data_IF_286147344386
#
_entry.id   IF_286147344386
#
_cell.length_a   1.000
_cell.length_b   1.000
_cell.length_c   1.000
_cell.angle_alpha   90.00
_cell.angle_beta   90.00
_cell.angle_gamma   90.00
#
_symmetry.space_group_name_H-M   'P 1'
#
loop_
_entity.id
_entity.type
_entity.pdbx_description
1 polymer ?
#
# COMPACT_ATOMS: atom_id res chain seq x y z
N UNK A 1 7.46 13.21 32.67
CA UNK A 1 7.45 13.13 31.25
C UNK A 1 7.01 11.63 30.83
N UNK A 2 5.73 11.22 30.68
CA UNK A 2 6.09 9.87 30.89
C UNK A 2 5.90 9.29 29.11
N UNK A 3 6.72 8.35 28.89
CA UNK A 3 6.72 7.95 27.76
C UNK A 3 5.76 7.15 27.40
N UNK A 4 4.78 7.11 26.09
CA UNK A 4 3.69 5.99 25.92
C UNK A 4 4.39 5.05 25.07
N UNK A 5 4.53 3.89 24.63
CA UNK A 5 5.08 3.24 23.51
C UNK A 5 3.85 2.37 23.15
N UNK A 6 3.52 2.76 21.97
CA UNK A 6 2.34 1.85 21.37
C UNK A 6 2.86 1.07 20.57
N UNK A 7 2.92 -0.15 20.25
CA UNK A 7 2.54 -1.70 19.96
C UNK A 7 1.40 -1.83 19.15
N UNK A 8 0.73 -1.85 18.31
CA UNK A 8 -0.17 -1.48 17.70
C UNK A 8 0.05 -3.04 16.65
N UNK A 9 -0.68 -4.11 16.43
CA UNK A 9 -0.89 -5.19 15.66
C UNK A 9 -1.24 -4.60 14.38
N UNK A 10 -0.86 -3.87 13.72
CA UNK A 10 -0.86 -3.58 12.37
C UNK A 10 -0.62 -4.70 11.46
N UNK A 11 -1.54 -5.22 11.02
CA UNK A 11 -1.46 -5.82 9.84
C UNK A 11 -0.67 -4.90 8.98
N UNK A 12 0.73 -5.47 8.76
CA UNK A 12 1.42 -4.88 7.51
C UNK A 12 0.87 -5.67 6.27
N UNK A 13 -0.26 -5.47 5.94
CA UNK A 13 -1.11 -5.53 4.84
C UNK A 13 0.21 -5.80 3.43
N UNK A 14 0.27 -6.95 3.56
CA UNK A 14 1.47 -7.30 2.10
C UNK A 14 1.15 -6.54 1.16
N UNK A 15 2.36 -5.66 1.20
CA UNK A 15 2.61 -4.86 -0.21
C UNK A 15 1.97 -5.45 -1.54
N UNK A 16 0.05 -4.93 -1.69
CA UNK A 16 0.18 -5.86 -2.87
C UNK A 16 0.52 -4.49 -3.77
N UNK A 17 1.34 -4.96 -4.85
CA UNK A 17 1.52 -3.39 -6.07
C UNK A 17 0.52 -2.51 -6.11
N UNK A 18 -0.58 -2.55 -6.20
CA UNK A 18 -1.60 -1.40 -5.92
C UNK A 18 -1.85 -0.57 -4.85
N UNK A 19 -1.67 -1.09 -3.62
CA UNK A 19 -1.75 -0.56 -2.33
C UNK A 19 -0.11 0.42 -2.44
N UNK A 20 0.58 0.28 -2.55
CA UNK A 20 2.53 0.50 -2.75
C UNK A 20 2.12 1.73 -3.48
N UNK A 21 1.32 1.87 -4.95
CA UNK A 21 1.12 3.28 -5.45
C UNK A 21 0.10 4.39 -4.90
N UNK A 22 -0.41 4.13 -3.87
CA UNK A 22 -1.59 5.11 -3.60
C UNK A 22 -0.50 6.07 -2.68
N UNK A 23 -1.30 7.42 -2.52
CA UNK A 23 -0.63 8.15 -1.48
C UNK A 23 -0.41 7.74 0.04
N UNK A 24 0.45 8.34 0.78
CA UNK A 24 0.46 7.97 1.68
C UNK A 24 -0.78 8.31 3.04
N UNK A 25 -1.12 9.45 2.17
CA UNK A 25 -2.38 10.38 3.12
C UNK A 25 -3.97 9.98 2.16
N UNK A 26 -3.50 8.67 1.66
CA UNK A 26 -4.66 7.35 1.31
C UNK A 26 -4.49 5.94 1.67
N UNK A 27 -3.75 6.33 2.85
CA UNK A 27 -3.17 4.69 3.19
C UNK A 27 -2.99 4.24 2.39
N UNK A 28 -2.07 4.73 1.09
CA UNK A 28 -0.96 3.56 0.76
C UNK A 28 0.10 4.21 1.22
N UNK A 29 1.59 3.52 0.55
CA UNK A 29 3.01 4.12 0.41
C UNK A 29 3.79 4.71 -0.01
N UNK A 30 3.06 5.70 -0.74
CA UNK A 30 3.97 6.95 -1.71
C UNK A 30 4.54 6.10 -2.71
N UNK A 31 4.70 5.10 -3.38
CA UNK A 31 5.64 4.17 -4.62
C UNK A 31 5.16 5.18 -6.01
N UNK A 32 6.35 5.44 -6.77
CA UNK A 32 5.74 5.57 -7.76
C UNK A 32 5.57 4.72 -9.04
N UNK A 33 4.24 4.45 -9.73
CA UNK A 33 4.24 3.79 -10.55
C UNK A 33 5.10 3.51 -11.83
N UNK A 34 5.67 3.19 -12.44
CA UNK A 34 6.73 2.98 -13.43
C UNK A 34 6.12 3.45 -14.49
N UNK A 35 4.74 2.49 -14.71
CA UNK A 35 3.78 2.60 -16.05
C UNK A 35 2.92 3.81 -15.55
N UNK A 36 2.89 4.34 -14.72
CA UNK A 36 1.80 5.09 -14.90
C UNK A 36 2.54 6.68 -14.76
N UNK A 37 3.82 6.89 -14.59
CA UNK A 37 4.98 7.81 -14.57
C UNK A 37 5.11 7.77 -16.40
N UNK A 38 5.41 6.73 -16.98
CA UNK A 38 5.82 6.54 -18.96
C UNK A 38 4.48 6.93 -19.38
N UNK A 39 3.28 6.76 -18.88
CA UNK A 39 2.37 6.83 -19.70
C UNK A 39 2.08 8.53 -19.75
N UNK A 40 2.80 9.03 -18.38
CA UNK A 40 2.10 10.64 -17.99
C UNK A 40 3.05 11.27 -19.38
N UNK A 41 4.16 11.01 -18.91
CA UNK A 41 5.87 11.15 -19.76
C UNK A 41 5.14 11.43 -21.45
N UNK A 42 4.65 10.34 -21.49
CA UNK A 42 4.22 9.75 -22.94
C UNK A 42 3.34 10.66 -23.76
N UNK A 43 2.38 11.50 -23.13
CA UNK A 43 1.48 11.92 -22.86
C UNK A 43 1.85 13.48 -23.47
N UNK A 44 2.70 13.98 -21.74
CA UNK A 44 2.84 15.07 -22.04
C UNK A 44 3.78 15.95 -22.92
N UNK A 45 4.54 14.61 -23.48
CA UNK A 45 5.52 14.57 -24.46
C UNK A 45 5.05 14.99 -26.14
N UNK A 46 3.72 13.90 -26.28
CA UNK A 46 2.98 14.45 -27.44
C UNK A 46 2.07 15.66 -27.36
N UNK A 47 1.53 16.33 -26.07
CA UNK A 47 1.24 17.39 -26.23
C UNK A 47 1.78 18.41 -26.37
N UNK A 48 3.20 18.53 -26.07
CA UNK A 48 4.06 19.44 -26.19
C UNK A 48 4.99 19.12 -27.56
N UNK A 49 4.75 18.61 -27.67
CA UNK A 49 5.35 18.23 -29.65
C UNK A 49 4.17 18.68 -30.34
N UNK A 50 2.62 18.47 -30.51
CA UNK A 50 2.01 19.18 -30.90
C UNK A 50 1.64 20.89 -30.42
N UNK A 51 1.80 21.17 -29.48
CA UNK A 51 1.96 22.47 -29.40
C UNK A 51 2.92 23.25 -30.07
N UNK A 52 4.29 22.39 -30.55
CA UNK A 52 5.19 23.25 -31.02
C UNK A 52 5.66 22.92 -32.49
N UNK A 53 4.88 22.18 -33.06
CA UNK A 53 4.91 21.52 -34.27
C UNK A 53 3.69 23.15 -35.26
N UNK A 54 3.54 24.06 -34.75
CA UNK A 54 3.02 25.08 -35.42
C UNK A 54 4.01 25.98 -35.49
N UNK A 55 5.00 25.85 -34.70
CA UNK A 55 6.02 26.93 -34.52
C UNK A 55 7.65 26.58 -34.96
N UNK A 56 7.44 25.23 -34.90
CA UNK A 56 8.74 24.23 -36.00
C UNK A 56 8.36 23.37 -36.90
N UNK A 57 9.40 23.37 -37.85
CA UNK A 57 9.34 22.60 -39.09
C UNK A 57 9.81 21.33 -38.79
N UNK A 58 10.84 21.67 -37.91
CA UNK A 58 11.13 20.17 -37.62
C UNK A 58 9.87 19.17 -36.72
N UNK A 59 9.83 19.92 -35.57
CA UNK A 59 8.59 19.59 -34.68
C UNK A 59 7.61 18.82 -35.76
N UNK A 60 6.94 19.99 -36.59
CA UNK A 60 6.20 19.30 -37.36
C UNK A 60 6.45 18.12 -38.39
N UNK A 61 7.64 17.79 -39.02
CA UNK A 61 7.88 16.61 -39.64
C UNK A 61 8.24 15.44 -38.76
N UNK A 62 8.50 15.37 -37.37
CA UNK A 62 8.67 15.27 -36.45
C UNK A 62 7.16 13.74 -35.82
N UNK A 63 6.32 14.80 -35.69
CA UNK A 63 4.65 15.05 -35.70
C UNK A 63 3.95 14.07 -36.53
N UNK A 64 4.61 14.18 -37.70
CA UNK A 64 3.91 13.82 -39.19
C UNK A 64 4.26 12.25 -38.99
N UNK A 65 5.62 11.97 -38.68
CA UNK A 65 6.09 10.20 -38.84
C UNK A 65 5.34 10.02 -37.82
N UNK A 66 5.10 10.41 -36.67
CA UNK A 66 5.47 9.57 -35.38
C UNK A 66 3.64 9.59 -35.94
N UNK A 67 2.69 9.99 -35.97
CA UNK A 67 1.40 9.82 -36.64
C UNK A 67 0.72 8.89 -37.51
N UNK A 68 1.77 9.03 -39.16
CA UNK A 68 1.48 8.23 -40.12
C UNK A 68 2.24 6.89 -39.69
N UNK A 69 3.01 6.36 -38.78
CA UNK A 69 3.40 5.54 -38.30
C UNK A 69 2.43 4.49 -37.41
N UNK A 70 1.38 5.66 -36.74
CA UNK A 70 1.03 4.84 -35.58
C UNK A 70 1.71 4.54 -34.36
N UNK A 71 2.74 4.94 -34.47
CA UNK A 71 3.60 4.60 -33.24
C UNK A 71 2.76 4.73 -31.36
N UNK A 72 3.51 3.97 -30.70
CA UNK A 72 2.09 3.61 -29.60
C UNK A 72 2.11 5.47 -28.83
N UNK A 73 3.39 6.49 -28.80
CA UNK A 73 3.08 7.80 -28.27
C UNK A 73 2.09 8.32 -29.11
N UNK A 74 1.71 7.94 -30.49
CA UNK A 74 0.85 8.73 -31.48
C UNK A 74 -0.59 7.81 -30.76
N UNK A 75 -0.91 7.07 -30.58
CA UNK A 75 -1.80 6.16 -29.91
C UNK A 75 -2.68 6.27 -28.23
N UNK A 76 -1.37 7.64 -27.88
CA UNK A 76 -0.99 7.45 -25.90
C UNK A 76 -2.73 7.79 -25.65
N UNK A 77 -3.04 8.82 -26.23
CA UNK A 77 -4.28 9.18 -25.80
C UNK A 77 -5.57 8.43 -25.68
N UNK A 78 -5.88 7.89 -26.59
CA UNK A 78 -6.98 6.40 -27.17
C UNK A 78 -6.40 5.17 -25.97
N UNK A 79 -5.20 4.90 -26.06
CA UNK A 79 -4.51 3.72 -25.23
C UNK A 79 -5.21 4.37 -23.38
N UNK A 80 -4.78 5.33 -22.91
CA UNK A 80 -5.30 6.19 -21.93
C UNK A 80 -6.70 5.94 -21.55
N UNK A 81 -7.50 6.60 -22.57
CA UNK A 81 -8.85 6.72 -22.80
C UNK A 81 -9.74 4.95 -22.33
N UNK A 82 -8.87 3.96 -23.56
CA UNK A 82 -9.48 2.51 -23.02
C UNK A 82 -9.16 1.92 -21.65
N UNK A 83 -7.66 2.15 -21.29
CA UNK A 83 -7.13 1.39 -20.28
C UNK A 83 -8.11 1.83 -19.00
N UNK A 84 -8.62 3.52 -18.76
CA UNK A 84 -9.42 3.71 -17.58
C UNK A 84 -10.30 3.99 -17.52
N UNK A 85 -11.02 3.68 -19.20
CA UNK A 85 -12.39 4.19 -19.10
C UNK A 85 -13.16 5.96 -19.31
N UNK A 86 -11.97 6.70 -19.99
CA UNK A 86 -12.55 8.01 -20.01
C UNK A 86 -13.21 8.21 -21.19
N UNK A 87 -14.10 9.14 -20.83
CA UNK A 87 -15.46 9.18 -21.89
C UNK A 87 -15.09 10.76 -22.44
N UNK A 88 -14.73 11.76 -21.82
CA UNK A 88 -14.20 13.13 -22.27
C UNK A 88 -12.59 13.29 -22.21
N UNK A 89 -12.52 13.21 -23.85
CA UNK A 89 -11.47 13.35 -24.48
C UNK A 89 -10.38 14.61 -24.64
N UNK A 90 -11.73 15.69 -24.25
CA UNK A 90 -11.20 17.23 -24.75
C UNK A 90 -10.33 17.79 -24.01
N UNK A 91 -11.24 17.56 -22.68
CA UNK A 91 -10.17 17.96 -21.67
C UNK A 91 -9.47 16.89 -21.15
N UNK A 92 -8.35 16.39 -21.88
CA UNK A 92 -7.28 15.55 -21.17
C UNK A 92 -6.03 16.15 -20.22
N UNK A 93 -6.27 16.00 -19.60
CA UNK A 93 -5.42 17.05 -18.73
C UNK A 93 -4.58 15.85 -17.86
N UNK A 94 -2.85 16.10 -17.34
CA UNK A 94 -1.66 15.50 -16.81
C UNK A 94 -2.89 15.12 -15.26
N UNK A 95 -3.52 16.05 -14.65
CA UNK A 95 -4.19 16.07 -13.43
C UNK A 95 -5.22 15.19 -13.65
N UNK A 96 -6.06 15.05 -14.70
CA UNK A 96 -7.16 14.44 -14.80
C UNK A 96 -6.47 12.56 -15.07
N UNK A 97 -5.72 12.84 -15.86
CA UNK A 97 -4.96 10.86 -15.85
C UNK A 97 -4.57 10.55 -14.38
N UNK A 98 -3.67 11.48 -13.36
CA UNK A 98 -3.95 11.29 -12.08
C UNK A 98 -4.99 10.54 -11.92
N UNK A 99 -5.53 11.18 -11.53
CA UNK A 99 -6.57 11.33 -11.15
C UNK A 99 -7.32 9.31 -11.54
N UNK A 100 -7.40 9.06 -12.56
CA UNK A 100 -8.22 8.44 -13.83
C UNK A 100 -7.49 7.48 -12.83
N UNK A 101 -5.50 7.31 -12.86
CA UNK A 101 -4.75 6.39 -12.47
C UNK A 101 -5.24 5.75 -10.97
N UNK A 102 -5.49 7.00 -10.14
CA UNK A 102 -5.80 6.67 -8.56
C UNK A 102 -7.15 6.09 -8.44
N UNK A 103 -8.24 6.21 -9.64
CA UNK A 103 -9.50 5.34 -9.37
C UNK A 103 -9.35 4.08 -10.00
N UNK A 104 -8.28 4.16 -10.76
CA UNK A 104 -8.44 3.03 -11.64
C UNK A 104 -7.62 2.05 -10.42
N UNK A 105 -6.98 2.15 -9.62
CA UNK A 105 -5.94 1.23 -8.71
C UNK A 105 -7.18 0.88 -7.41
N UNK A 106 -7.66 2.19 -7.04
CA UNK A 106 -9.00 1.75 -6.14
C UNK A 106 -9.91 0.71 -6.74
N UNK A 107 -10.30 0.78 -7.50
CA UNK A 107 -11.01 0.23 -8.00
C UNK A 107 -10.66 -1.27 -8.23
N UNK A 108 -9.00 -1.76 -8.35
CA UNK A 108 -8.33 -2.85 -8.63
C UNK A 108 -8.52 -3.61 -6.95
N UNK A 109 -8.27 -2.60 -5.63
CA UNK A 109 -8.07 -2.73 -4.40
C UNK A 109 -9.69 -3.16 -3.79
N UNK A 110 -10.56 -2.53 -4.25
CA UNK A 110 -11.97 -3.12 -4.23
C UNK A 110 -12.69 -4.15 -4.84
N UNK A 111 -11.86 -4.45 -5.74
CA UNK A 111 -12.45 -6.29 -6.50
C UNK A 111 -11.18 -7.03 -5.39
N UNK A 112 -10.40 -6.71 -4.48
CA UNK A 112 -9.41 -7.73 -3.64
C UNK A 112 -10.11 -8.13 -2.47
N UNK A 113 -11.05 -9.41 -2.31
CA UNK A 113 -12.02 -9.65 -0.63
C UNK A 113 -11.22 -9.01 0.48
N UNK A 114 -9.82 -9.30 0.41
CA UNK A 114 -9.51 -9.20 2.27
C UNK A 114 -9.00 -7.25 2.21
N UNK A 115 -8.08 -6.81 0.99
CA UNK A 115 -8.12 -5.58 1.06
C UNK A 115 -8.90 -4.68 0.84
N UNK A 116 -10.12 -4.77 -0.05
CA UNK A 116 -11.34 -4.00 -0.04
C UNK A 116 -11.75 -3.35 1.28
N UNK A 117 -11.57 -4.77 2.67
CA UNK A 117 -12.08 -4.27 3.81
C UNK A 117 -11.54 -2.70 4.61
N UNK A 118 -10.54 -2.62 4.31
CA UNK A 118 -9.45 -1.39 5.04
C UNK A 118 -10.55 -0.02 4.06
N UNK A 119 -10.59 -0.03 3.03
CA UNK A 119 -10.90 0.87 1.90
C UNK A 119 -12.52 1.14 1.87
N UNK A 120 -13.19 0.07 2.21
CA UNK A 120 -14.81 -0.01 2.49
C UNK A 120 -15.41 1.12 3.21
N UNK A 121 -14.67 1.57 4.68
CA UNK A 121 -14.78 2.45 5.61
C UNK A 121 -14.29 3.91 5.02
N UNK A 122 -14.06 4.07 3.76
CA UNK A 122 -13.46 5.30 3.37
C UNK A 122 -14.72 6.42 3.34
N UNK A 123 -15.54 5.52 2.78
CA UNK A 123 -16.86 6.58 2.42
C UNK A 123 -17.88 6.68 3.47
N UNK A 124 -17.18 5.99 4.61
CA UNK A 124 -17.80 6.07 5.93
C UNK A 124 -17.52 7.80 6.76
N UNK A 125 -18.74 8.69 7.19
CA UNK A 125 -18.87 10.33 7.51
C UNK A 125 -17.36 10.12 9.18
N UNK A 126 -17.50 8.88 9.39
CA UNK A 126 -16.75 9.31 10.75
C UNK A 126 -15.39 8.64 10.68
N UNK A 127 -14.86 8.34 9.59
CA UNK A 127 -13.72 7.80 9.46
C UNK A 127 -12.89 9.07 8.77
N UNK A 128 -11.68 9.84 9.61
CA UNK A 128 -10.60 10.67 9.28
C UNK A 128 -9.68 9.65 9.05
N UNK A 129 -9.83 9.93 7.57
CA UNK A 129 -8.50 9.18 6.78
C UNK A 129 -6.89 10.43 6.60
N UNK A 130 -7.62 11.43 7.24
CA UNK A 130 -5.98 12.39 7.50
C UNK A 130 -5.28 11.80 8.59
N UNK A 131 -6.06 11.86 9.83
CA UNK A 131 -5.49 11.27 10.86
C UNK A 131 -4.88 9.98 10.95
N UNK A 132 -6.10 8.96 10.85
CA UNK A 132 -5.76 7.32 10.53
C UNK A 132 -4.39 7.36 9.67
N UNK A 133 -4.24 7.66 8.78
CA UNK A 133 -3.21 7.64 7.49
C UNK A 133 -1.75 8.39 8.48
N UNK A 134 -1.53 9.22 8.96
CA UNK A 134 -0.49 10.44 9.60
C UNK A 134 0.72 9.57 10.40
N UNK A 135 0.56 8.21 10.32
CA UNK A 135 1.42 7.56 10.90
C UNK A 135 2.24 6.76 9.49
N UNK A 136 1.52 6.98 8.45
CA UNK A 136 2.28 6.66 7.24
C UNK A 136 3.04 7.98 7.00
N UNK A 137 2.79 8.90 6.77
CA UNK A 137 3.94 10.50 6.27
C UNK A 137 4.17 10.75 7.20
N UNK A 138 4.16 10.61 8.88
CA UNK A 138 4.99 11.39 9.99
C UNK A 138 5.96 10.25 10.74
N UNK A 139 5.57 8.98 9.99
CA UNK A 139 6.24 7.91 10.82
C UNK A 139 8.01 7.93 10.72
N UNK A 140 8.61 7.51 11.73
CA UNK A 140 10.25 7.57 11.52
C UNK A 140 10.52 6.66 11.04
N UNK A 141 10.01 5.79 10.02
CA UNK A 141 10.20 5.12 9.12
C UNK A 141 10.83 5.42 7.84
N UNK A 142 11.88 5.34 7.04
CA UNK A 142 12.39 6.07 6.09
C UNK A 142 11.29 5.02 4.93
N UNK A 143 11.56 5.02 3.56
CA UNK A 143 10.94 4.47 2.50
C UNK A 143 11.99 3.11 2.07
N UNK A 144 13.38 3.15 2.39
CA UNK A 144 13.94 2.39 2.39
C UNK A 144 13.94 1.24 3.80
N UNK A 145 13.80 1.50 4.83
CA UNK A 145 14.00 0.57 5.83
C UNK A 145 12.60 0.08 5.48
N UNK A 146 11.28 0.62 5.35
CA UNK A 146 9.70 0.34 5.35
C UNK A 146 9.89 -0.84 4.44
N UNK A 147 10.58 -0.38 2.77
CA UNK A 147 11.47 -1.83 1.60
C UNK A 147 11.93 -2.55 2.46
N UNK A 148 12.40 -2.33 3.02
CA UNK A 148 13.39 -3.71 3.50
C UNK A 148 12.75 -4.19 4.75
N UNK A 149 11.79 -3.94 5.37
CA UNK A 149 10.97 -5.13 6.31
C UNK A 149 9.75 -5.33 5.39
N UNK A 150 9.23 -5.22 4.89
CA UNK A 150 8.23 -5.34 3.41
C UNK A 150 8.75 -6.53 2.98
N UNK A 151 10.29 -6.51 2.74
CA UNK A 151 11.27 -7.68 1.86
C UNK A 151 11.36 -8.86 2.95
N UNK A 152 11.57 -8.25 4.11
CA UNK A 152 11.91 -9.36 5.46
C UNK A 152 10.14 -10.22 5.49
N UNK A 153 9.05 -9.54 5.42
CA UNK A 153 7.89 -10.37 5.72
C UNK A 153 7.90 -11.14 4.43
N UNK A 154 8.39 -10.85 2.99
CA UNK A 154 8.09 -11.75 1.90
C UNK A 154 9.12 -12.41 1.86
N UNK A 155 9.97 -12.57 2.39
CA UNK A 155 11.04 -13.77 1.90
C UNK A 155 10.28 -15.07 3.32
N UNK A 156 9.37 -14.55 4.20
CA UNK A 156 8.77 -15.55 5.13
C UNK A 156 7.91 -16.54 5.00
N UNK A 157 7.31 -15.94 2.91
CA UNK A 157 6.79 -16.69 2.55
C UNK A 157 6.92 -17.45 1.72
N UNK A 158 8.07 -18.81 2.22
CA UNK A 158 8.30 -20.00 1.35
C UNK A 158 7.09 -20.86 0.83
N UNK A 159 6.79 -21.36 -0.35
CA UNK A 159 6.04 -22.00 -0.71
C UNK A 159 6.64 -22.99 -1.44
N UNK A 160 7.18 -24.14 -1.09
CA UNK A 160 7.42 -26.06 -1.13
C UNK A 160 7.04 -26.15 -2.43
N UNK A 161 5.97 -25.80 -3.16
CA UNK A 161 4.99 -26.28 -3.77
C UNK A 161 4.47 -25.33 -5.20
N UNK A 162 5.10 -25.33 -5.87
CA UNK A 162 4.65 -23.91 -7.04
C UNK A 162 3.81 -24.97 -7.96
N UNK A 163 2.25 -24.89 -7.78
CA UNK A 163 1.51 -25.21 -9.19
C UNK A 163 0.40 -26.27 -8.34
N UNK A 164 0.04 -26.28 -6.85
CA UNK A 164 -0.79 -26.91 -6.52
C UNK A 164 -2.05 -25.88 -5.94
N UNK A 165 -3.12 -26.42 -5.49
CA UNK A 165 -4.02 -26.05 -5.37
C UNK A 165 -3.87 -25.61 -3.60
N UNK A 166 -4.61 -24.07 -3.59
CA UNK A 166 -4.44 -24.10 -1.93
C UNK A 166 -4.83 -24.83 -1.03
N UNK A 167 -4.01 -25.05 -0.16
CA UNK A 167 -4.65 -25.84 0.92
C UNK A 167 -5.60 -25.16 1.82
N UNK A 168 -5.90 -24.19 2.09
CA UNK A 168 -7.00 -23.84 3.14
C UNK A 168 -8.19 -23.78 2.16
N UNK A 169 -8.59 -23.37 0.93
CA UNK A 169 -9.38 -23.24 0.21
C UNK A 169 -10.22 -24.07 -0.95
N UNK A 170 -8.69 -24.81 -1.20
CA UNK A 170 -8.86 -25.74 -2.95
C UNK A 170 -9.52 -25.50 -3.79
N UNK A 171 -9.77 -24.26 -3.95
CA UNK A 171 -10.35 -23.39 -5.11
C UNK A 171 -9.11 -22.74 -6.05
N UNK A 172 -8.44 -22.02 -5.83
CA UNK A 172 -7.38 -21.06 -6.16
C UNK A 172 -6.29 -21.83 -6.46
N UNK A 173 -5.37 -21.84 -7.19
CA UNK A 173 -3.93 -21.66 -6.99
C UNK A 173 -3.61 -21.19 -6.23
N UNK A 174 -2.11 -21.96 -5.92
CA UNK A 174 -1.84 -21.53 -4.64
C UNK A 174 -0.55 -20.74 -5.29
N UNK A 175 -1.05 -19.57 -5.56
CA UNK A 175 -0.43 -18.06 -5.97
C UNK A 175 -0.23 -17.27 -4.45
N UNK A 176 1.03 -16.81 -4.32
CA UNK A 176 1.57 -15.55 -3.33
C UNK A 176 0.17 -14.30 -3.27
N UNK A 177 -0.23 -14.19 -4.58
CA UNK A 177 -1.54 -13.01 -4.45
C UNK A 177 -2.59 -13.82 -3.87
N UNK A 178 -2.95 -15.01 -4.22
CA UNK A 178 -4.14 -15.49 -4.03
C UNK A 178 -4.26 -16.18 -2.36
N UNK A 179 -2.97 -16.29 -1.72
CA UNK A 179 -3.03 -16.93 -0.42
C UNK A 179 -2.83 -15.28 0.86
N UNK A 180 -2.58 -14.20 0.40
CA UNK A 180 -2.37 -12.66 1.13
C UNK A 180 -3.35 -12.01 1.12
N UNK A 181 -4.52 -12.13 -0.61
CA UNK A 181 -5.18 -11.25 -0.47
C UNK A 181 -6.81 -11.75 -0.82
N UNK A 182 -6.80 -12.81 -0.77
CA UNK A 182 -8.36 -13.59 -1.43
C UNK A 182 -8.15 -14.87 -0.79
N UNK A 183 -7.45 -15.46 0.30
CA UNK A 183 -7.69 -16.88 1.01
C UNK A 183 -7.51 -16.07 2.46
N UNK A 184 -9.14 -15.97 3.07
CA UNK A 184 -9.47 -15.62 4.36
C UNK A 184 -9.11 -16.55 5.36
N UNK A 185 -8.90 -17.75 5.21
CA UNK A 185 -8.28 -18.96 6.35
C UNK A 185 -6.46 -18.55 6.71
N UNK A 186 -6.03 -18.35 5.97
CA UNK A 186 -4.40 -18.16 5.65
C UNK A 186 -4.15 -16.57 6.72
N UNK A 187 -4.85 -15.68 6.90
CA UNK A 187 -4.42 -14.68 7.68
C UNK A 187 -4.67 -14.49 8.72
N UNK A 188 -5.98 -15.20 9.72
CA UNK A 188 -5.88 -15.54 10.71
C UNK A 188 -5.27 -16.31 11.45
N UNK A 189 -4.67 -17.68 10.69
CA UNK A 189 -3.60 -18.76 11.67
C UNK A 189 -2.47 -18.15 11.18
N UNK A 190 -1.76 -18.42 9.93
CA UNK A 190 -0.35 -18.48 9.56
C UNK A 190 0.78 -17.47 10.05
N UNK A 191 -0.44 -15.80 9.78
CA UNK A 191 0.30 -14.65 9.58
C UNK A 191 -0.22 -13.67 10.71
N UNK A 192 -1.15 -14.13 11.00
CA UNK A 192 -1.72 -14.00 13.30
C UNK A 192 -0.68 -14.25 13.63
N UNK A 193 -0.02 -15.75 13.88
CA UNK A 193 0.56 -16.44 14.83
C UNK A 193 2.00 -15.60 14.81
N UNK A 194 2.27 -15.35 13.24
CA UNK A 194 3.73 -14.88 13.18
C UNK A 194 4.08 -13.37 13.59
N UNK A 195 2.98 -12.74 13.39
CA UNK A 195 2.83 -11.52 14.12
C UNK A 195 2.90 -11.40 15.48
N UNK A 196 2.01 -12.21 15.86
CA UNK A 196 2.26 -12.45 17.27
C UNK A 196 3.66 -12.83 17.91
N UNK A 197 4.05 -13.67 17.38
CA UNK A 197 5.76 -14.00 17.99
C UNK A 197 6.32 -12.85 17.67
N UNK A 198 6.71 -12.04 16.61
CA UNK A 198 7.21 -10.77 16.03
C UNK A 198 7.35 -9.73 17.48
N UNK A 199 5.15 -9.34 17.70
CA UNK A 199 4.97 -8.76 18.59
C UNK A 199 5.64 -8.71 20.35
N UNK A 200 5.32 -10.47 20.43
CA UNK A 200 6.27 -10.95 21.40
C UNK A 200 7.55 -10.40 21.68
N UNK A 201 8.28 -10.59 20.39
CA UNK A 201 9.73 -10.23 20.47
C UNK A 201 9.98 -9.17 20.81
N UNK A 202 9.32 -7.96 20.31
CA UNK A 202 9.30 -6.17 20.59
C UNK A 202 9.09 -6.13 22.50
N UNK A 203 8.30 -6.64 22.06
CA UNK A 203 7.34 -6.33 23.49
C UNK A 203 8.86 -6.90 25.14
N UNK A 204 9.10 -8.05 24.63
CA UNK A 204 10.01 -8.46 26.08
C UNK A 204 11.48 -7.10 25.56
N UNK A 205 12.31 -6.95 24.21
CA UNK A 205 13.41 -6.11 24.08
C UNK A 205 12.51 -4.77 24.95
N UNK A 206 11.40 -3.94 24.58
CA UNK A 206 11.18 -3.03 25.34
C UNK A 206 11.14 -2.92 27.11
N UNK A 207 10.50 -4.32 27.38
CA UNK A 207 10.44 -4.61 28.82
C UNK A 207 11.89 -4.78 29.62
N UNK A 208 12.68 -5.20 28.61
CA UNK A 208 14.50 -5.35 29.54
C UNK A 208 15.03 -3.66 29.14
N UNK A 209 14.81 -2.83 28.28
CA UNK A 209 15.44 -1.34 27.83
C UNK A 209 14.81 -0.55 28.64
N UNK A 210 13.53 -0.72 29.49
CA UNK A 210 13.00 0.24 30.32
C UNK A 210 13.21 -0.76 32.01
N UNK A 211 13.82 -1.97 31.96
CA UNK A 211 13.97 -2.89 33.59
C UNK A 211 13.05 -2.98 33.83
N UNK A 212 11.50 -3.33 33.36
CA UNK A 212 10.41 -3.42 34.21
C UNK A 212 10.54 -5.96 33.97
N UNK A 213 11.34 -5.92 32.86
CA UNK A 213 10.88 -7.23 33.26
C UNK A 213 12.95 -7.94 33.13
N UNK A 214 13.60 -8.89 33.61
CA UNK A 214 15.02 -9.43 33.57
C UNK A 214 14.73 -10.75 32.77
N UNK A 215 13.75 -11.07 32.67
CA UNK A 215 13.87 -12.45 32.03
C UNK A 215 13.99 -12.69 30.50
N UNK A 216 14.86 -13.83 30.21
CA UNK A 216 15.88 -14.30 29.06
C UNK A 216 15.02 -14.83 28.23
N UNK A 217 13.85 -15.56 28.29
CA UNK A 217 13.80 -16.59 27.66
C UNK A 217 12.17 -16.21 27.14
N UNK A 218 12.02 -16.28 25.45
CA UNK A 218 11.03 -15.30 24.35
C UNK A 218 9.88 -16.71 24.83
N UNK A 219 10.41 -18.17 25.26
CA UNK A 219 9.03 -19.08 25.18
C UNK A 219 7.98 -18.80 26.31
N UNK A 220 8.43 -18.34 27.13
CA UNK A 220 8.06 -18.14 28.55
C UNK A 220 7.43 -16.54 28.70
N UNK A 221 7.74 -15.63 27.84
CA UNK A 221 7.22 -14.17 28.12
C UNK A 221 5.80 -14.20 27.40
N UNK A 222 5.01 -13.36 28.13
CA UNK A 222 3.67 -13.29 28.19
C UNK A 222 3.51 -11.82 27.18
N UNK A 223 3.04 -11.46 26.51
CA UNK A 223 2.26 -10.01 25.87
C UNK A 223 1.42 -9.23 27.00
N UNK A 224 1.47 -8.44 27.55
CA UNK A 224 0.37 -7.59 28.28
C UNK A 224 0.36 -6.47 27.94
N UNK A 225 -1.20 -6.01 27.53
CA UNK A 225 -2.07 -4.99 26.93
C UNK A 225 -1.64 -3.83 27.75
N UNK A 226 -1.27 -3.63 28.67
CA UNK A 226 -0.81 -2.58 29.10
C UNK A 226 0.11 -3.09 30.36
N UNK A 227 1.26 -2.20 30.30
CA UNK A 227 2.44 -2.28 31.20
C UNK A 227 3.01 -0.53 31.91
N UNK A 228 2.66 -0.57 32.94
CA UNK A 228 3.39 0.89 33.67
C UNK A 228 4.76 0.87 34.14
N UNK A 229 5.22 1.68 34.72
CA UNK A 229 6.25 2.04 35.83
C UNK A 229 6.08 3.32 35.44
N UNK A 230 6.50 3.95 37.19
CA UNK A 230 6.72 5.06 36.95
C UNK A 230 6.94 6.63 36.12
N UNK A 231 7.73 5.41 34.94
CA UNK A 231 8.54 7.09 33.69
C UNK A 231 8.05 5.94 32.42
N UNK A 232 7.51 5.21 32.55
CA UNK A 232 7.07 4.63 31.20
C UNK A 232 5.91 3.40 31.10
N UNK A 233 4.94 4.08 29.71
CA UNK A 233 4.03 3.05 30.08
C UNK A 233 3.88 2.46 28.39
N UNK A 234 3.80 1.05 28.81
CA UNK A 234 4.20 0.30 26.94
C UNK A 234 2.53 -0.43 27.13
N UNK A 235 2.11 0.17 25.83
CA UNK A 235 0.31 -0.55 25.56
C UNK A 235 0.61 -1.12 24.30
N UNK A 236 0.09 -2.44 24.24
CA UNK A 236 -0.38 -3.24 23.29
C UNK A 236 -1.58 -3.69 22.29
N UNK A 237 -2.17 -3.50 21.29
CA UNK A 237 -3.26 -3.85 20.87
C UNK A 237 -4.30 -3.07 21.32
N UNK A 238 -3.93 -1.84 22.24
CA UNK A 238 -5.17 -0.87 22.81
C UNK A 238 -6.02 -0.18 21.12
N UNK A 239 -7.18 0.01 21.04
CA UNK A 239 -7.73 1.01 20.44
C UNK A 239 -7.82 2.33 21.02
N UNK A 240 -7.29 3.24 20.16
CA UNK A 240 -7.67 4.54 20.76
C UNK A 240 -8.77 5.20 20.75
N UNK A 241 -8.90 5.31 21.85
CA UNK A 241 -10.39 6.18 22.16
C UNK A 241 -10.37 7.49 21.04
N UNK A 242 -10.99 7.78 20.48
CA UNK A 242 -11.23 8.79 19.77
C UNK A 242 -12.24 9.44 20.59
N UNK A 243 -12.33 11.02 21.07
CA UNK A 243 -13.83 11.22 21.40
C UNK A 243 -14.56 11.04 20.71
N UNK A 244 -15.56 10.34 20.28
CA UNK A 244 -16.40 10.26 19.76
C UNK A 244 -17.41 10.41 21.18
N UNK A 245 -17.53 11.57 21.24
CA UNK A 245 -18.96 12.04 22.27
C UNK A 245 -20.04 12.17 21.29
N UNK A 246 -20.80 10.73 21.24
CA UNK A 246 -22.30 10.88 20.32
C UNK A 246 -23.13 11.42 22.06
#
# INVERSE_FOLDING_TARGET
MELVIKITNFIILRVIYYLSYLNRKSLGRGLASVSFRSELILFQFMKSLERQSTVCLRRSGILRVIQINKWHMATIAGFLASKYAILDMENLGVEFIKDAQRKYLLKNINCKMLHSVLFKCMDEQNVDLATSSEWLFKGNNGPRSEALYCLLQDRNLFFTSMGSLCSHCKKCKKTVDHLATQCGKMLNSDYLRRHNEVVKCIHLHLCRTYGIKRGSKLKTHSVQSILSTQNVEIRVDMSIMTETKV
#
